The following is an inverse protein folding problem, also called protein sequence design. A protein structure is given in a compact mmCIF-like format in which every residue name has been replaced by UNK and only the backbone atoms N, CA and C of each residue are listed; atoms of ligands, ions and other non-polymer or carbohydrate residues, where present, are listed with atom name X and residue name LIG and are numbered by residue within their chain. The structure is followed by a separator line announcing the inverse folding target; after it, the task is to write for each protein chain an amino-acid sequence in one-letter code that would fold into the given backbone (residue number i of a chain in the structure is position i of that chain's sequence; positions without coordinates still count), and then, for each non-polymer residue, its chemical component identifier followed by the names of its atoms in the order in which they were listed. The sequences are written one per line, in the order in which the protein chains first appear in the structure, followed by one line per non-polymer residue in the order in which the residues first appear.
data_IF_956504645811
#
_entry.id   IF_956504645811
#
_cell.length_a   1.000
_cell.length_b   1.000
_cell.length_c   1.000
_cell.angle_alpha   90.00
_cell.angle_beta   90.00
_cell.angle_gamma   90.00
#
_symmetry.space_group_name_H-M   'P 1'
#
loop_
_entity.id
_entity.type
_entity.pdbx_description
1 polymer ?
#
# COMPACT_ATOMS: atom_id res chain seq x y z
N UNK A 1 -5.01 13.25 -1.76
CA UNK A 1 -4.84 12.31 -0.79
C UNK A 1 -4.57 12.45 0.35
N UNK A 2 -5.34 11.67 1.35
CA UNK A 2 -5.61 11.70 3.10
C UNK A 2 -4.20 11.39 3.46
N UNK A 3 -4.16 11.71 4.82
CA UNK A 3 -3.45 10.85 5.83
C UNK A 3 -2.23 10.50 5.54
N UNK A 4 -2.99 8.92 5.20
CA UNK A 4 -2.33 7.67 5.38
C UNK A 4 -1.48 7.47 3.78
N UNK A 5 -1.98 8.17 2.67
CA UNK A 5 -1.10 8.47 1.41
C UNK A 5 -0.14 9.36 1.43
N UNK A 6 0.02 10.11 2.61
CA UNK A 6 1.36 11.22 2.85
C UNK A 6 2.10 9.96 4.00
N UNK A 7 2.06 8.81 4.40
CA UNK A 7 2.16 8.94 5.43
C UNK A 7 2.40 8.73 6.71
N UNK A 8 0.90 10.16 6.96
CA UNK A 8 1.11 10.86 8.57
C UNK A 8 0.26 9.86 9.56
N UNK A 9 0.08 9.24 8.73
CA UNK A 9 -1.36 7.86 9.69
C UNK A 9 -0.52 6.26 9.25
N UNK A 10 -0.19 5.75 9.95
CA UNK A 10 -0.36 4.02 9.81
C UNK A 10 -1.84 3.88 9.84
N UNK A 11 -1.79 3.21 8.68
CA UNK A 11 -3.17 2.17 8.29
C UNK A 11 -3.69 1.49 9.37
N UNK A 12 -4.54 0.95 10.43
CA UNK A 12 -4.62 0.39 11.25
C UNK A 12 -5.28 -1.09 10.52
N UNK A 13 -5.43 -2.26 11.35
CA UNK A 13 -5.58 -3.29 10.86
C UNK A 13 -7.25 -3.68 9.86
N UNK A 14 -8.39 -2.81 11.18
CA UNK A 14 -9.82 -2.79 10.23
C UNK A 14 -9.59 -1.88 8.81
N UNK A 15 -8.91 -1.57 8.66
CA UNK A 15 -8.39 -0.41 7.64
C UNK A 15 -8.02 -1.74 6.55
N UNK A 16 -6.87 -1.91 6.77
CA UNK A 16 -6.08 -3.19 5.78
C UNK A 16 -7.79 -4.24 5.43
N UNK A 17 -8.11 -4.51 6.53
CA UNK A 17 -9.51 -5.59 6.07
C UNK A 17 -10.27 -5.05 5.00
N UNK A 18 -10.90 -3.58 5.44
CA UNK A 18 -11.82 -3.22 4.69
C UNK A 18 -11.26 -2.84 2.93
N UNK A 19 -9.90 -2.34 2.87
CA UNK A 19 -9.10 -2.27 1.39
C UNK A 19 -8.98 -3.69 0.98
N UNK A 20 -8.67 -4.84 1.52
CA UNK A 20 -8.38 -6.27 0.91
C UNK A 20 -9.73 -6.77 0.57
N UNK A 21 -10.61 -6.53 1.14
CA UNK A 21 -12.11 -6.53 0.61
C UNK A 21 -12.55 -5.97 -0.62
N UNK A 22 -12.49 -4.83 -0.36
CA UNK A 22 -12.60 -3.49 -1.51
C UNK A 22 -12.19 -3.87 -3.03
N UNK A 23 -10.65 -4.48 -2.88
CA UNK A 23 -10.08 -5.14 -3.98
C UNK A 23 -10.25 -6.51 -3.98
N UNK A 24 -11.19 -7.05 -3.23
CA UNK A 24 -11.55 -8.83 -3.61
C UNK A 24 -10.25 -9.76 -3.46
N UNK A 25 -9.25 -9.11 -2.49
CA UNK A 25 -8.01 -10.35 -2.01
C UNK A 25 -8.23 -9.90 -0.68
N UNK A 26 -7.20 -11.11 -0.52
CA UNK A 26 -7.19 -11.79 0.88
C UNK A 26 -6.46 -10.72 1.50
N UNK A 27 -6.16 -10.16 2.71
CA UNK A 27 -5.00 -9.02 3.85
C UNK A 27 -3.82 -9.64 3.34
N UNK A 28 -3.06 -10.80 3.36
CA UNK A 28 -2.11 -11.29 3.22
C UNK A 28 -1.56 -11.02 1.94
N UNK A 29 -2.68 -11.10 0.73
CA UNK A 29 -1.65 -11.17 -0.28
C UNK A 29 -1.80 -9.33 -0.79
N UNK A 30 -2.90 -8.35 0.24
CA UNK A 30 -2.49 -7.63 -0.24
C UNK A 30 -1.07 -6.79 0.70
N UNK A 31 -0.56 -7.36 1.79
CA UNK A 31 0.55 -7.27 2.31
C UNK A 31 1.70 -7.92 1.62
N UNK A 32 1.64 -8.71 0.76
CA UNK A 32 2.72 -9.48 -0.13
C UNK A 32 3.02 -8.44 -1.26
N UNK A 33 2.22 -8.02 -1.89
CA UNK A 33 2.07 -6.76 -2.98
C UNK A 33 2.21 -5.72 -2.15
N UNK A 34 2.70 -5.36 -1.09
CA UNK A 34 2.93 -3.79 -0.56
C UNK A 34 4.26 -4.60 -0.71
N UNK A 35 4.80 -5.06 0.48
CA UNK A 35 6.31 -5.56 0.17
C UNK A 35 7.21 -5.42 -0.79
N UNK A 36 6.60 -6.04 -1.90
CA UNK A 36 6.91 -6.46 -2.91
C UNK A 36 7.47 -4.55 -3.98
N UNK A 37 6.08 -3.99 -3.78
CA UNK A 37 6.68 -2.70 -3.57
C UNK A 37 7.62 -1.97 -3.52
N UNK A 38 7.45 -1.78 -1.89
CA UNK A 38 8.35 -1.36 -1.80
C UNK A 38 9.88 -1.88 -1.81
N UNK A 39 9.82 -3.15 -2.12
CA UNK A 39 11.27 -3.71 -2.29
C UNK A 39 12.08 -3.34 -3.95
N UNK A 40 10.62 -2.56 -4.45
CA UNK A 40 11.18 -1.59 -5.96
C UNK A 40 12.22 -1.08 -5.23
N UNK A 41 13.75 -0.67 -6.02
CA UNK A 41 14.24 0.36 -5.91
C UNK A 41 13.48 1.47 -6.73
N UNK A 42 13.53 2.79 -6.07
CA UNK A 42 13.98 3.79 -6.03
C UNK A 42 14.01 4.66 -7.25
N UNK A 43 13.80 4.64 -8.03
CA UNK A 43 14.25 4.70 -9.46
C UNK A 43 13.87 6.16 -9.79
N UNK A 44 14.94 6.95 -9.71
CA UNK A 44 13.89 8.34 -10.30
C UNK A 44 13.40 8.35 -11.75
N UNK A 45 11.93 8.44 -11.37
CA UNK A 45 11.74 8.92 -13.31
C UNK A 45 12.16 10.01 -14.35
N UNK A 46 13.39 9.56 -14.57
CA UNK A 46 13.96 10.91 -15.21
C UNK A 46 12.86 11.51 -15.92
N UNK A 47 12.79 12.45 -15.67
CA UNK A 47 11.86 13.58 -16.12
C UNK A 47 12.28 13.74 -17.80
N UNK A 48 11.38 14.05 -18.47
CA UNK A 48 11.60 14.49 -20.05
C UNK A 48 11.50 16.10 -19.60
#
# INVERSE_FOLDING_TARGET
MGKIERGEHIPTLPLILKIARALKCSSAHLMAAMEAKLAEPDTPKRGN
#
